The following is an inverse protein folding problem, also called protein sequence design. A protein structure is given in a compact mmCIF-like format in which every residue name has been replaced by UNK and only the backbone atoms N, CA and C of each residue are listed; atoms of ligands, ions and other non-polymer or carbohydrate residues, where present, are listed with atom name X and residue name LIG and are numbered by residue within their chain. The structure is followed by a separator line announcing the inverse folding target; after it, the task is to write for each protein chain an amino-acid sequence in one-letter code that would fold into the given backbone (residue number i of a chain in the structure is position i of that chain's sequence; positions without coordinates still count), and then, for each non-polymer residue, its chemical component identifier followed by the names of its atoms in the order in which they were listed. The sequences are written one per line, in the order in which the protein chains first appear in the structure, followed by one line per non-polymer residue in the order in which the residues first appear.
data_IF_358343757943
#
_entry.id   IF_358343757943
#
_cell.length_a   1.000
_cell.length_b   1.000
_cell.length_c   1.000
_cell.angle_alpha   90.00
_cell.angle_beta   90.00
_cell.angle_gamma   90.00
#
_symmetry.space_group_name_H-M   'P 1'
#
loop_
_entity.id
_entity.type
_entity.pdbx_description
1 polymer ?
#
# COMPACT_ATOMS: atom_id res chain seq x y z
N UNK A 1 43.16 0.78 20.31
CA UNK A 1 41.57 1.04 20.92
C UNK A 1 40.95 -0.55 20.85
N UNK A 2 40.62 -0.69 21.84
CA UNK A 2 39.95 -2.37 22.04
C UNK A 2 38.61 -2.27 22.10
N UNK A 3 37.51 -2.46 20.71
CA UNK A 3 36.69 -2.51 20.79
C UNK A 3 36.07 -4.24 21.46
N UNK A 4 35.61 -4.61 22.69
CA UNK A 4 35.17 -5.37 22.98
C UNK A 4 33.66 -5.63 22.74
N UNK A 5 33.66 -6.48 21.46
CA UNK A 5 32.28 -6.40 20.77
C UNK A 5 31.57 -7.55 22.12
N UNK A 6 30.65 -7.02 22.67
CA UNK A 6 29.86 -7.50 23.63
C UNK A 6 29.34 -8.50 23.11
N UNK A 7 29.66 -9.94 23.45
CA UNK A 7 28.71 -11.61 23.05
C UNK A 7 27.56 -11.46 23.29
N UNK A 8 27.53 -10.68 24.43
CA UNK A 8 25.82 -10.85 25.28
C UNK A 8 24.53 -10.08 24.34
N UNK A 9 25.16 -9.13 23.14
CA UNK A 9 24.42 -8.28 22.26
C UNK A 9 24.05 -9.20 21.37
N UNK A 10 24.73 -10.09 20.71
CA UNK A 10 24.74 -11.15 19.87
C UNK A 10 23.62 -12.38 20.44
N UNK A 11 23.75 -12.51 21.35
CA UNK A 11 23.14 -13.89 22.40
C UNK A 11 21.35 -13.47 22.60
N UNK A 12 21.31 -11.75 22.65
CA UNK A 12 19.88 -11.16 22.81
C UNK A 12 19.29 -11.26 21.57
N UNK A 13 19.52 -10.70 20.45
CA UNK A 13 19.52 -10.80 18.99
C UNK A 13 18.91 -12.78 18.45
N UNK A 14 19.57 -13.30 18.67
CA UNK A 14 19.40 -15.12 18.38
C UNK A 14 17.99 -15.43 19.97
N UNK A 15 18.34 -14.84 20.77
CA UNK A 15 16.92 -15.21 22.01
C UNK A 15 15.45 -14.60 22.00
N UNK A 16 16.12 -13.31 20.80
CA UNK A 16 14.80 -12.74 20.60
C UNK A 16 13.97 -13.40 19.84
N UNK A 17 14.88 -13.95 18.44
CA UNK A 17 14.30 -14.80 17.16
C UNK A 17 13.74 -15.90 17.96
N UNK A 18 14.51 -16.79 19.25
CA UNK A 18 14.03 -17.67 19.86
C UNK A 18 13.25 -17.76 20.53
N UNK A 19 12.33 -16.48 21.36
CA UNK A 19 11.29 -16.38 22.25
C UNK A 19 9.94 -15.70 21.63
N UNK A 20 10.33 -15.54 20.29
CA UNK A 20 9.13 -15.37 19.28
C UNK A 20 8.95 -16.29 18.66
N UNK A 21 9.78 -17.77 18.67
CA UNK A 21 9.33 -19.09 18.82
C UNK A 21 8.81 -19.89 19.68
N UNK A 22 7.93 -19.44 19.98
CA UNK A 22 6.92 -20.09 21.29
C UNK A 22 6.52 -21.13 20.83
N UNK A 23 6.96 -22.41 21.89
CA UNK A 23 6.51 -23.39 21.93
C UNK A 23 5.01 -23.41 22.33
N UNK A 24 4.19 -23.61 20.54
CA UNK A 24 3.08 -24.17 20.69
C UNK A 24 3.32 -25.45 19.72
N UNK A 25 2.95 -26.94 19.78
CA UNK A 25 3.10 -27.99 18.99
C UNK A 25 1.97 -27.86 17.99
N UNK A 26 0.97 -26.77 18.00
CA UNK A 26 0.12 -26.98 16.70
C UNK A 26 0.37 -25.57 16.20
N UNK A 27 1.10 -25.31 15.00
CA UNK A 27 0.37 -24.25 14.24
C UNK A 27 -0.59 -23.68 14.77
N UNK A 28 -0.72 -21.91 14.93
CA UNK A 28 -1.44 -21.54 15.57
C UNK A 28 -2.61 -21.55 13.61
N UNK A 29 -3.69 -21.60 14.03
CA UNK A 29 -5.21 -21.38 12.88
C UNK A 29 -4.50 -20.23 12.16
N UNK A 30 -4.30 -20.44 10.57
CA UNK A 30 -3.66 -19.22 10.01
C UNK A 30 -4.17 -18.17 9.85
N UNK A 31 -3.89 -17.05 11.32
CA UNK A 31 -4.33 -15.83 11.03
C UNK A 31 -4.24 -14.80 9.76
N UNK A 32 -4.90 -14.09 9.21
CA UNK A 32 -4.92 -13.11 7.96
C UNK A 32 -5.58 -12.49 8.43
N UNK A 33 -4.81 -11.23 7.77
CA UNK A 33 -5.72 -10.04 7.69
C UNK A 33 -6.75 -9.78 8.02
N UNK A 34 -7.92 -10.57 7.18
CA UNK A 34 -9.39 -11.11 6.49
C UNK A 34 -10.10 -11.19 8.08
N UNK A 35 -9.25 -11.93 8.67
CA UNK A 35 -9.77 -12.27 10.08
C UNK A 35 -10.30 -11.33 11.50
N UNK A 36 -9.55 -10.08 10.90
CA UNK A 36 -9.94 -9.02 12.23
C UNK A 36 -11.26 -8.69 11.96
N UNK A 37 -12.13 -8.94 13.44
CA UNK A 37 -13.33 -8.45 13.61
C UNK A 37 -14.12 -7.28 12.97
N UNK A 38 -15.16 -7.45 12.22
CA UNK A 38 -15.52 -6.50 11.31
C UNK A 38 -15.80 -6.81 9.42
N UNK A 39 -14.59 -8.10 9.23
CA UNK A 39 -14.78 -7.80 8.22
C UNK A 39 -15.60 -8.84 7.49
N UNK A 40 -16.34 -9.55 8.10
CA UNK A 40 -17.44 -10.35 7.97
C UNK A 40 -18.37 -9.98 7.55
N UNK A 41 -18.60 -8.36 7.84
CA UNK A 41 -19.79 -7.50 7.80
C UNK A 41 -19.27 -6.69 6.22
N UNK A 42 -18.53 -6.64 5.62
CA UNK A 42 -17.76 -6.17 4.48
C UNK A 42 -17.88 -7.36 3.37
N UNK A 43 -17.98 -8.49 3.91
CA UNK A 43 -18.15 -9.57 2.40
C UNK A 43 -19.09 -9.29 1.52
N UNK A 44 -19.06 -9.13 0.62
CA UNK A 44 -19.50 -9.28 -0.80
C UNK A 44 -21.55 -8.49 -0.87
N UNK A 45 -21.64 -8.11 0.42
CA UNK A 45 -23.31 -7.75 0.02
C UNK A 45 -23.40 -6.15 0.98
N UNK A 46 -22.49 -5.64 0.91
CA UNK A 46 -22.47 -3.95 1.91
C UNK A 46 -21.96 -3.17 1.19
N UNK A 47 -20.82 -2.88 0.42
CA UNK A 47 -19.85 -1.75 -0.26
C UNK A 47 -19.37 -2.10 -1.53
N UNK A 48 -19.27 -2.85 -2.37
CA UNK A 48 -18.95 -2.98 -3.58
C UNK A 48 -20.05 -2.54 -4.44
N UNK A 49 -20.29 -1.41 -5.04
CA UNK A 49 -21.30 -1.12 -6.31
C UNK A 49 -21.27 -2.53 -7.18
N UNK A 50 -22.11 -2.60 -8.34
CA UNK A 50 -21.81 -3.42 -9.30
C UNK A 50 -20.96 -3.85 -9.94
N UNK A 51 -20.48 -4.74 -11.12
CA UNK A 51 -19.16 -4.19 -11.67
C UNK A 51 -19.67 -3.07 -12.87
N UNK A 52 -19.08 -2.00 -12.96
CA UNK A 52 -19.08 -1.03 -13.73
C UNK A 52 -19.85 -0.89 -14.75
N UNK A 53 -20.83 -0.23 -14.84
CA UNK A 53 -21.72 -0.18 -16.35
C UNK A 53 -20.75 0.69 -17.28
N UNK A 54 -21.42 1.17 -18.50
CA UNK A 54 -20.69 1.99 -19.80
C UNK A 54 -20.45 2.71 -19.10
N UNK A 55 -21.24 3.92 -18.53
CA UNK A 55 -20.68 5.11 -17.93
C UNK A 55 -19.72 4.97 -17.09
N UNK A 56 -19.51 4.37 -16.42
CA UNK A 56 -18.55 4.18 -15.37
C UNK A 56 -17.34 3.72 -15.51
N UNK A 57 -17.36 2.49 -16.92
CA UNK A 57 -16.22 2.41 -17.12
C UNK A 57 -15.45 3.66 -18.07
N UNK A 58 -15.85 4.36 -18.46
CA UNK A 58 -15.53 5.69 -18.93
C UNK A 58 -15.31 6.66 -18.02
N UNK A 59 -16.20 7.06 -16.91
CA UNK A 59 -14.88 7.51 -15.93
C UNK A 59 -13.21 6.98 -15.11
N UNK A 60 -13.53 5.57 -15.65
CA UNK A 60 -12.55 4.48 -15.09
C UNK A 60 -11.24 5.23 -16.11
N UNK A 61 -11.52 4.72 -17.76
CA UNK A 61 -10.69 4.99 -18.73
C UNK A 61 -9.97 6.75 -18.69
N UNK A 62 -11.19 7.77 -18.11
CA UNK A 62 -10.69 9.28 -18.39
C UNK A 62 -9.85 9.54 -17.41
N UNK A 63 -10.30 9.09 -16.05
CA UNK A 63 -9.10 8.93 -15.09
C UNK A 63 -8.18 8.22 -14.68
N UNK A 64 -7.61 7.20 -15.24
CA UNK A 64 -6.72 6.53 -15.46
C UNK A 64 -4.96 6.69 -14.73
N UNK A 65 -5.01 6.35 -13.99
CA UNK A 65 -3.29 7.13 -13.42
C UNK A 65 -2.18 6.37 -14.64
N UNK A 66 -1.30 7.49 -14.44
CA UNK A 66 0.25 6.85 -15.64
C UNK A 66 0.92 6.53 -14.26
N UNK A 67 1.27 4.84 -14.86
CA UNK A 67 1.62 4.57 -13.50
C UNK A 67 3.73 3.90 -14.17
N UNK A 68 4.75 4.67 -13.60
CA UNK A 68 5.78 4.48 -13.91
C UNK A 68 6.62 3.80 -12.82
N UNK A 69 7.45 2.27 -13.69
CA UNK A 69 8.44 2.15 -12.61
C UNK A 69 10.10 2.41 -12.67
N UNK A 70 10.48 1.53 -11.33
CA UNK A 70 12.16 2.04 -11.55
C UNK A 70 12.41 0.86 -12.52
N UNK A 71 13.50 1.51 -13.05
CA UNK A 71 14.77 0.36 -13.94
C UNK A 71 14.85 -0.90 -13.24
N UNK A 72 14.79 -1.91 -13.73
CA UNK A 72 14.88 -3.11 -12.96
C UNK A 72 13.94 -3.60 -11.51
N UNK A 73 13.09 -2.64 -11.44
CA UNK A 73 11.68 -3.12 -10.35
C UNK A 73 10.98 -4.07 -11.03
N UNK A 74 10.32 -4.92 -10.36
CA UNK A 74 8.76 -5.59 -10.71
C UNK A 74 8.49 -4.65 -11.79
N UNK A 75 7.80 -5.53 -12.87
CA UNK A 75 7.02 -5.07 -13.56
C UNK A 75 5.43 -5.43 -13.36
N UNK A 76 4.45 -4.82 -13.41
CA UNK A 76 3.22 -5.66 -13.13
C UNK A 76 2.58 -5.98 -13.84
N UNK A 77 1.72 -7.12 -13.49
CA UNK A 77 1.12 -8.49 -14.14
C UNK A 77 -0.65 -8.64 -14.01
N UNK A 78 -0.94 -9.26 -14.80
CA UNK A 78 -2.53 -9.79 -14.72
C UNK A 78 -2.67 -11.19 -13.78
N UNK A 79 -2.97 -10.69 -12.50
CA UNK A 79 -3.31 -12.12 -11.99
C UNK A 79 -4.34 -13.10 -12.46
N UNK A 80 -4.85 -13.45 -12.97
CA UNK A 80 -5.41 -14.14 -13.57
C UNK A 80 -4.13 -15.26 -14.60
N UNK A 81 -4.16 -14.74 -15.67
CA UNK A 81 -2.91 -14.71 -16.98
C UNK A 81 -1.42 -15.09 -16.40
N UNK A 82 -0.86 -14.25 -15.53
CA UNK A 82 0.51 -14.11 -15.94
C UNK A 82 0.65 -14.66 -13.88
N UNK A 83 -0.41 -14.97 -13.03
CA UNK A 83 -0.04 -15.13 -11.83
C UNK A 83 -0.30 -16.48 -11.69
N UNK A 84 -1.71 -16.69 -11.62
CA UNK A 84 -2.54 -18.10 -10.95
C UNK A 84 -1.85 -18.91 -12.26
N UNK A 85 -1.38 -19.15 -13.30
CA UNK A 85 -0.43 -20.05 -14.00
C UNK A 85 0.83 -20.60 -13.49
N UNK A 86 1.06 -19.85 -12.82
CA UNK A 86 2.91 -19.66 -12.38
C UNK A 86 2.39 -20.32 -10.91
N UNK A 87 1.46 -20.61 -10.55
CA UNK A 87 0.92 -21.46 -8.95
C UNK A 87 0.42 -22.40 -8.74
N UNK A 88 0.82 -23.44 -7.03
CA UNK A 88 0.46 -23.92 -7.47
C UNK A 88 -0.61 -23.95 -5.65
N UNK A 89 -1.88 -24.34 -5.22
CA UNK A 89 -2.79 -24.40 -4.27
C UNK A 89 -1.89 -25.33 -3.38
N UNK A 90 -1.42 -24.86 -2.19
CA UNK A 90 -1.67 -25.79 -0.84
C UNK A 90 -2.62 -25.87 0.20
N UNK A 91 -2.41 -26.92 1.28
CA UNK A 91 -3.19 -27.06 2.30
C UNK A 91 -1.78 -26.77 3.49
N UNK A 92 -1.73 -25.66 4.09
CA UNK A 92 -0.94 -25.57 5.32
C UNK A 92 -1.45 -26.46 5.86
N UNK A 93 -2.72 -26.50 6.55
CA UNK A 93 -2.70 -27.45 7.44
C UNK A 93 -2.35 -29.03 7.57
N UNK A 94 -2.54 -29.29 6.00
CA UNK A 94 -1.73 -30.40 5.77
C UNK A 94 -0.13 -30.12 5.08
N UNK A 95 0.74 -29.60 6.01
CA UNK A 95 2.26 -29.62 5.78
C UNK A 95 2.08 -29.05 4.45
N UNK A 96 1.68 -28.22 3.99
CA UNK A 96 1.97 -27.53 2.36
C UNK A 96 1.48 -28.72 0.84
N UNK A 97 0.51 -29.77 1.54
CA UNK A 97 0.31 -30.96 0.46
C UNK A 97 -0.38 -29.86 -0.46
N UNK A 98 -0.27 -30.50 -1.98
CA UNK A 98 -0.96 -29.75 -3.13
C UNK A 98 -1.88 -30.05 -3.16
N UNK A 99 -3.26 -28.79 -3.40
CA UNK A 99 -3.88 -29.50 -3.38
C UNK A 99 -4.70 -29.31 -4.99
N UNK A 100 -4.35 -28.37 -5.74
CA UNK A 100 -4.58 -27.81 -7.29
C UNK A 100 -3.30 -27.71 -7.65
N UNK A 101 -2.36 -28.31 -9.16
CA UNK A 101 -1.79 -27.57 -9.81
C UNK A 101 -2.05 -26.78 -10.93
N UNK A 102 -3.16 -26.50 -10.51
CA UNK A 102 -3.61 -25.88 -11.78
C UNK A 102 -4.90 -24.85 -11.54
N UNK A 103 -4.09 -23.99 -10.82
CA UNK A 103 -4.82 -22.95 -10.47
C UNK A 103 -5.77 -21.77 -11.03
N UNK A 104 -7.20 -21.94 -11.17
CA UNK A 104 -7.68 -21.01 -12.15
C UNK A 104 -8.99 -20.12 -11.31
N UNK A 105 -9.48 -19.44 -11.32
CA UNK A 105 -10.73 -18.63 -11.32
C UNK A 105 -11.70 -19.65 -10.01
N UNK A 106 -12.34 -20.54 -11.00
CA UNK A 106 -13.45 -21.34 -10.45
C UNK A 106 -12.76 -21.95 -9.50
N UNK A 107 -11.97 -22.35 -9.42
CA UNK A 107 -11.10 -23.23 -8.30
C UNK A 107 -10.87 -22.32 -7.45
N UNK A 108 -10.59 -21.03 -7.02
CA UNK A 108 -10.52 -20.28 -6.01
C UNK A 108 -11.70 -19.60 -5.54
N UNK A 109 -12.68 -19.65 -6.40
CA UNK A 109 -14.49 -19.44 -6.05
C UNK A 109 -14.87 -20.64 -5.29
N UNK A 110 -14.27 -22.15 -5.14
CA UNK A 110 -14.76 -23.02 -4.51
C UNK A 110 -14.30 -23.36 -3.18
N UNK A 111 -12.76 -22.22 -3.28
CA UNK A 111 -12.59 -22.31 -1.79
C UNK A 111 -13.31 -21.77 -0.34
N UNK A 112 -14.62 -21.53 -1.03
CA UNK A 112 -15.19 -20.10 0.11
C UNK A 112 -14.51 -19.28 1.13
N UNK A 113 -14.54 -20.32 2.16
CA UNK A 113 -13.38 -19.49 3.42
C UNK A 113 -11.89 -19.79 3.01
N UNK A 114 -11.68 -20.71 2.53
CA UNK A 114 -9.79 -20.89 2.41
C UNK A 114 -8.53 -20.55 3.30
N UNK A 115 -8.92 -20.71 4.36
CA UNK A 115 -8.03 -19.81 4.91
C UNK A 115 -7.20 -20.99 5.17
N UNK A 116 -7.33 -22.17 5.39
CA UNK A 116 -6.32 -23.38 5.22
C UNK A 116 -5.31 -23.57 3.87
N UNK A 117 -5.96 -22.62 3.09
CA UNK A 117 -4.96 -22.68 1.27
C UNK A 117 -4.19 -21.36 1.44
N UNK A 118 -3.48 -21.82 0.57
CA UNK A 118 -2.54 -20.43 0.47
C UNK A 118 -1.70 -21.10 -1.46
N UNK A 119 -1.72 -19.77 -1.97
CA UNK A 119 -0.88 -20.27 -3.39
C UNK A 119 0.56 -19.91 -3.50
N UNK A 120 0.82 -20.91 -4.00
CA UNK A 120 2.43 -20.63 -4.11
C UNK A 120 3.20 -20.55 -4.97
N UNK A 121 3.78 -19.20 -5.12
CA UNK A 121 4.43 -18.75 -6.54
C UNK A 121 5.51 -20.03 -7.08
N UNK A 122 5.44 -20.72 -7.97
CA UNK A 122 6.64 -21.84 -8.35
C UNK A 122 7.60 -21.08 -9.60
N UNK A 123 7.05 -19.59 -10.25
CA UNK A 123 8.26 -18.99 -11.00
C UNK A 123 6.95 -17.61 -10.87
N UNK A 124 8.68 -17.21 -10.85
CA UNK A 124 8.22 -15.33 -11.26
C UNK A 124 8.10 -14.87 -12.79
N UNK A 125 6.99 -14.55 -13.03
CA UNK A 125 6.68 -14.12 -14.78
C UNK A 125 7.73 -13.22 -14.69
N UNK A 126 8.15 -12.50 -16.08
CA UNK A 126 9.58 -11.82 -16.34
C UNK A 126 8.70 -10.73 -17.47
N UNK A 127 7.35 -10.25 -17.59
CA UNK A 127 6.73 -10.13 -18.51
C UNK A 127 7.10 -8.71 -19.03
N UNK A 128 8.23 -8.16 -19.16
CA UNK A 128 9.21 -6.96 -19.94
C UNK A 128 9.91 -7.47 -20.33
N UNK A 129 10.17 -8.65 -20.06
CA UNK A 129 10.80 -9.10 -20.77
C UNK A 129 9.63 -10.13 -22.23
N UNK A 130 8.93 -10.78 -21.68
CA UNK A 130 7.79 -11.63 -22.56
C UNK A 130 6.92 -10.26 -23.26
N UNK A 131 7.06 -9.08 -23.41
CA UNK A 131 6.57 -7.82 -24.25
C UNK A 131 5.22 -8.20 -23.94
N UNK A 132 4.29 -8.54 -23.07
CA UNK A 132 3.01 -8.67 -22.16
C UNK A 132 2.52 -7.51 -21.75
N UNK A 133 1.22 -7.04 -21.53
CA UNK A 133 0.87 -5.71 -21.19
C UNK A 133 0.11 -6.33 -19.96
N UNK A 134 0.52 -5.57 -19.17
CA UNK A 134 -0.16 -5.88 -17.53
C UNK A 134 -1.78 -5.17 -18.02
N UNK A 135 -2.25 -5.75 -16.65
CA UNK A 135 -3.61 -5.28 -16.40
C UNK A 135 -4.13 -4.76 -15.13
N UNK A 136 -4.87 -3.69 -14.97
CA UNK A 136 -4.79 -2.99 -13.80
C UNK A 136 -6.23 -3.12 -13.42
N UNK A 137 -6.89 -3.69 -11.93
CA UNK A 137 -8.13 -4.21 -12.11
C UNK A 137 -8.78 -2.67 -11.59
N UNK A 138 -9.80 -2.26 -12.26
CA UNK A 138 -10.78 -0.69 -12.14
C UNK A 138 -11.86 -1.66 -11.26
N UNK A 139 -12.19 -0.49 -9.99
CA UNK A 139 -13.50 -0.71 -9.42
C UNK A 139 -14.25 1.13 -9.50
N UNK A 140 -15.37 1.04 -9.37
CA UNK A 140 -15.46 1.88 -8.87
C UNK A 140 -16.53 2.17 -7.36
N UNK A 141 -16.68 3.25 -6.62
CA UNK A 141 -17.54 2.83 -5.22
C UNK A 141 -18.06 4.63 -5.20
N UNK A 142 -19.45 4.25 -5.06
CA UNK A 142 -20.03 5.63 -4.94
C UNK A 142 -20.77 5.64 -3.27
N UNK A 143 -20.17 6.81 -2.86
CA UNK A 143 -19.70 6.90 -1.21
C UNK A 143 -20.85 8.51 -0.76
N UNK A 144 -21.76 8.14 0.25
CA UNK A 144 -22.04 9.71 1.11
C UNK A 144 -21.56 10.16 2.28
N UNK A 145 -20.19 10.87 1.93
CA UNK A 145 -19.23 11.30 2.92
C UNK A 145 -19.75 12.61 3.75
N UNK A 146 -19.92 12.43 5.45
CA UNK A 146 -20.39 13.46 6.26
C UNK A 146 -19.16 13.84 6.11
N UNK A 147 -18.78 15.02 6.52
CA UNK A 147 -17.97 16.60 7.46
C UNK A 147 -18.46 17.20 8.24
N UNK A 148 -18.02 17.59 8.90
CA UNK A 148 -17.48 18.67 9.85
C UNK A 148 -17.45 20.01 9.59
N UNK A 149 -18.38 20.75 9.19
CA UNK A 149 -18.11 22.26 8.46
C UNK A 149 -17.24 23.19 9.68
N UNK A 150 -17.07 22.79 11.34
CA UNK A 150 -17.23 23.36 12.11
C UNK A 150 -18.05 24.14 12.85
N UNK A 151 -19.15 24.43 12.06
CA UNK A 151 -20.08 25.34 12.47
C UNK A 151 -21.48 24.29 13.74
N UNK A 152 -21.31 23.08 13.89
CA UNK A 152 -22.06 22.25 14.42
C UNK A 152 -23.01 21.49 13.36
N UNK A 153 -22.68 21.60 12.29
CA UNK A 153 -24.17 21.21 11.25
C UNK A 153 -22.90 20.25 10.31
N UNK A 154 -23.41 18.67 10.08
CA UNK A 154 -22.90 17.64 9.40
C UNK A 154 -23.35 17.93 7.62
N UNK A 155 -22.30 18.44 7.07
CA UNK A 155 -22.28 18.54 5.38
C UNK A 155 -22.09 17.24 4.99
N UNK A 156 -23.13 17.01 4.20
CA UNK A 156 -23.11 15.40 3.42
C UNK A 156 -22.30 15.86 1.93
N UNK A 157 -21.79 14.86 1.77
CA UNK A 157 -20.81 14.80 0.12
C UNK A 157 -21.39 13.60 -0.61
N UNK A 158 -21.57 13.86 -1.84
CA UNK A 158 -21.42 12.96 -2.92
C UNK A 158 -20.22 12.62 -3.44
N UNK A 159 -19.33 11.36 -2.89
CA UNK A 159 -18.15 11.39 -3.92
C UNK A 159 -17.69 9.95 -4.66
N UNK A 160 -17.26 10.03 -5.26
CA UNK A 160 -17.30 8.94 -6.32
C UNK A 160 -15.75 8.13 -6.37
N UNK A 161 -15.17 7.54 -5.99
CA UNK A 161 -13.83 6.81 -5.74
C UNK A 161 -13.65 5.99 -7.18
N UNK A 162 -12.62 5.89 -7.90
CA UNK A 162 -12.42 5.26 -8.92
C UNK A 162 -11.19 4.44 -8.36
N UNK A 163 -10.96 3.17 -7.96
CA UNK A 163 -10.13 2.20 -7.57
C UNK A 163 -9.17 1.54 -8.46
N UNK A 164 -8.26 1.69 -8.62
CA UNK A 164 -7.22 1.26 -9.62
C UNK A 164 -6.32 -0.05 -8.67
N UNK A 165 -6.33 -1.28 -8.90
CA UNK A 165 -5.09 -2.32 -8.18
C UNK A 165 -4.03 -2.63 -9.58
N UNK A 166 -3.17 -2.32 -8.97
CA UNK A 166 -1.66 -2.53 -10.06
C UNK A 166 -0.98 -3.84 -9.20
N UNK A 167 -1.28 -4.84 -9.71
CA UNK A 167 -0.64 -6.14 -9.33
C UNK A 167 0.77 -6.41 -9.83
N UNK A 168 1.77 -7.23 -8.36
CA UNK A 168 2.88 -7.46 -8.98
C UNK A 168 2.89 -8.98 -8.05
N UNK A 169 3.79 -9.91 -8.87
CA UNK A 169 4.19 -11.34 -8.33
C UNK A 169 4.65 -11.45 -7.03
N UNK A 170 5.19 -10.21 -7.06
CA UNK A 170 5.98 -10.31 -5.46
C UNK A 170 6.62 -8.98 -5.09
N UNK A 171 6.73 -8.53 -4.02
CA UNK A 171 6.89 -7.62 -3.38
C UNK A 171 7.92 -7.59 -2.23
N UNK A 172 9.29 -6.45 -2.23
CA UNK A 172 10.24 -6.51 -1.56
C UNK A 172 10.09 -5.66 -0.20
N UNK A 173 11.65 -5.39 0.51
CA UNK A 173 11.27 -4.52 1.28
C UNK A 173 11.92 -3.60 1.03
N UNK A 174 11.68 -2.09 1.57
CA UNK A 174 12.29 -0.79 1.17
C UNK A 174 13.19 -0.92 0.69
N UNK A 175 13.73 0.11 -0.76
CA UNK A 175 15.20 -0.12 -1.13
C UNK A 175 16.55 0.29 -0.58
N UNK A 176 16.22 1.47 0.29
CA UNK A 176 16.89 1.99 0.95
C UNK A 176 17.44 1.79 2.26
N UNK A 177 17.25 0.17 2.24
CA UNK A 177 18.15 -0.27 3.35
C UNK A 177 19.11 0.15 3.92
N UNK A 178 19.49 0.38 5.04
CA UNK A 178 21.06 0.29 5.42
C UNK A 178 21.55 -0.58 4.91
N UNK A 179 22.87 -0.83 4.28
CA UNK A 179 23.40 -1.50 3.68
C UNK A 179 24.09 -2.59 4.36
N UNK A 180 24.13 -3.13 6.08
CA UNK A 180 24.52 -3.93 7.24
C UNK A 180 23.02 -4.71 6.61
N UNK A 181 21.86 -4.22 7.06
CA UNK A 181 21.06 -4.92 6.98
C UNK A 181 20.85 -5.40 5.85
N UNK A 182 20.75 -5.24 4.69
CA UNK A 182 20.36 -6.05 3.27
C UNK A 182 21.71 -6.98 3.20
N UNK A 183 23.12 -6.79 3.76
CA UNK A 183 24.02 -7.57 3.72
C UNK A 183 23.71 -8.73 4.51
N UNK A 184 22.71 -8.48 5.81
CA UNK A 184 22.29 -9.19 6.95
C UNK A 184 21.73 -10.42 6.26
N UNK A 185 20.25 -9.86 5.50
CA UNK A 185 19.80 -10.86 5.17
C UNK A 185 19.64 -11.70 4.13
N UNK A 186 20.73 -11.17 2.97
CA UNK A 186 21.17 -11.99 2.11
C UNK A 186 22.15 -13.22 2.75
N UNK A 187 23.05 -12.70 3.76
CA UNK A 187 23.87 -14.09 4.65
C UNK A 187 22.84 -14.95 5.24
N UNK A 188 21.82 -14.58 5.26
CA UNK A 188 20.67 -15.38 6.29
C UNK A 188 20.01 -16.36 4.91
N UNK A 189 20.14 -15.75 3.44
CA UNK A 189 19.57 -16.74 2.46
C UNK A 189 18.54 -15.91 2.17
N UNK A 190 18.15 -14.71 2.48
CA UNK A 190 17.15 -14.00 2.84
C UNK A 190 17.25 -13.20 1.24
N UNK A 191 16.11 -13.19 -0.11
CA UNK A 191 16.48 -12.11 -0.33
C UNK A 191 15.43 -10.63 -0.21
N UNK A 192 15.93 -9.18 -0.11
CA UNK A 192 15.04 -8.23 0.02
C UNK A 192 14.49 -7.85 -0.97
N UNK A 193 14.32 -7.93 -2.24
CA UNK A 193 14.01 -7.77 -3.35
C UNK A 193 12.59 -8.87 -3.45
N UNK A 194 12.53 -10.00 -2.57
CA UNK A 194 11.20 -10.89 -2.55
C UNK A 194 11.06 -11.66 -1.42
N UNK A 195 10.20 -10.71 -0.48
CA UNK A 195 9.66 -10.32 0.84
C UNK A 195 8.85 -11.30 1.15
N UNK A 196 7.41 -10.98 0.21
CA UNK A 196 6.44 -11.26 -0.14
C UNK A 196 5.87 -11.67 -1.75
N UNK A 197 5.54 -12.99 -1.56
CA UNK A 197 4.45 -13.29 -2.75
C UNK A 197 3.40 -12.65 -2.88
N UNK A 198 2.87 -11.97 -4.04
CA UNK A 198 1.72 -11.40 -4.70
C UNK A 198 2.32 -9.96 -3.79
N UNK A 199 1.66 -9.09 -4.70
CA UNK A 199 1.36 -7.56 -4.56
C UNK A 199 0.07 -7.41 -5.07
N UNK A 200 -0.85 -7.58 -4.15
CA UNK A 200 -1.97 -6.94 -4.90
C UNK A 200 -3.14 -5.71 -4.40
N UNK A 201 -2.59 -5.21 -3.20
CA UNK A 201 -2.98 -3.43 -2.36
C UNK A 201 -1.96 -2.74 -3.10
N UNK A 202 -1.27 -2.62 -3.76
CA UNK A 202 -0.75 -1.51 -4.58
C UNK A 202 -2.11 -0.71 -5.19
N UNK A 203 -2.72 -0.03 -4.55
CA UNK A 203 -3.82 1.03 -5.15
C UNK A 203 -3.55 2.23 -5.20
N UNK A 204 -4.23 3.04 -5.86
CA UNK A 204 -4.95 3.88 -6.30
C UNK A 204 -6.39 4.52 -6.48
N UNK A 205 -6.60 5.56 -5.75
CA UNK A 205 -8.00 5.92 -5.46
C UNK A 205 -8.26 7.16 -6.13
N UNK A 206 -8.30 7.54 -7.26
CA UNK A 206 -9.01 8.59 -7.37
C UNK A 206 -10.40 8.94 -7.15
N UNK A 207 -10.64 10.26 -6.64
CA UNK A 207 -11.60 10.70 -5.69
C UNK A 207 -12.41 11.59 -6.78
N UNK A 208 -13.50 11.60 -7.22
CA UNK A 208 -14.35 12.69 -7.36
C UNK A 208 -15.50 13.63 -6.74
N UNK A 209 -15.87 14.78 -7.25
CA UNK A 209 -16.70 14.78 -6.74
C UNK A 209 -17.95 15.07 -7.26
N UNK A 210 -19.30 15.68 -7.36
CA UNK A 210 -20.45 15.51 -7.79
C UNK A 210 -20.16 16.38 -9.25
N UNK A 211 -19.38 16.58 -9.40
CA UNK A 211 -19.33 17.79 -10.87
C UNK A 211 -18.51 16.28 -11.45
N UNK A 212 -18.24 15.41 -11.35
CA UNK A 212 -17.38 14.72 -11.48
C UNK A 212 -16.09 14.88 -11.46
N UNK A 213 -15.39 16.10 -10.76
CA UNK A 213 -14.01 16.42 -11.35
C UNK A 213 -13.03 15.70 -9.54
N UNK A 214 -11.96 15.10 -10.70
CA UNK A 214 -10.77 14.91 -9.30
C UNK A 214 -10.36 15.54 -8.33
N UNK A 215 -10.91 15.49 -7.23
CA UNK A 215 -10.53 15.99 -5.89
C UNK A 215 -9.55 15.66 -4.66
N UNK A 216 -8.90 15.05 -4.74
CA UNK A 216 -8.19 14.20 -4.11
C UNK A 216 -8.01 12.81 -4.71
N UNK A 217 -6.41 11.92 -4.01
CA UNK A 217 -6.16 10.80 -4.53
C UNK A 217 -5.97 10.17 -3.03
N UNK A 218 -6.37 9.20 -2.91
CA UNK A 218 -5.84 7.98 -1.57
C UNK A 218 -4.73 6.93 -2.57
N UNK A 219 -3.09 6.83 -1.69
CA UNK A 219 -2.19 5.77 -2.16
C UNK A 219 -2.30 4.63 -1.22
N UNK A 220 -2.27 3.76 -1.30
CA UNK A 220 -2.03 2.47 -0.53
C UNK A 220 -0.72 2.67 -0.15
N UNK A 221 0.39 2.95 0.95
CA UNK A 221 1.75 3.06 1.26
C UNK A 221 1.67 2.26 2.28
N UNK A 222 2.71 0.91 1.96
CA UNK A 222 2.63 -0.34 3.21
C UNK A 222 1.47 -0.62 3.78
N UNK A 223 1.57 -0.26 4.87
CA UNK A 223 0.73 -0.35 5.92
C UNK A 223 -0.87 0.70 6.51
N UNK A 224 -0.38 1.62 5.73
CA UNK A 224 -1.45 2.85 5.72
C UNK A 224 -1.42 3.28 4.95
N UNK A 225 -2.24 4.53 4.66
CA UNK A 225 -2.82 4.87 2.94
C UNK A 225 -2.56 6.21 3.29
N UNK A 226 -2.73 7.37 2.22
CA UNK A 226 -2.30 8.84 2.42
C UNK A 226 -2.98 9.69 1.31
N UNK A 227 -3.80 10.59 1.48
CA UNK A 227 -4.62 11.26 1.25
C UNK A 227 -4.29 12.57 0.19
N UNK A 228 -3.59 12.36 -0.77
CA UNK A 228 -3.52 13.74 -1.68
C UNK A 228 -4.36 14.91 -2.27
N UNK A 229 -4.00 15.80 -1.65
CA UNK A 229 -5.68 16.95 -2.69
C UNK A 229 -5.14 17.11 -3.93
N UNK A 230 -6.08 17.06 -5.50
CA UNK A 230 -5.97 18.01 -6.65
C UNK A 230 -5.58 19.07 -6.56
N UNK A 231 -4.58 19.94 -7.17
CA UNK A 231 -4.56 21.25 -7.36
C UNK A 231 -3.58 21.74 -5.85
N UNK A 232 -3.53 21.22 -4.97
CA UNK A 232 -3.10 21.16 -3.65
C UNK A 232 -1.30 21.00 -3.25
N UNK A 233 -1.73 19.46 -3.53
CA UNK A 233 -0.83 18.23 -3.16
C UNK A 233 0.02 17.84 -4.34
N UNK A 234 -0.53 17.58 -5.42
CA UNK A 234 -0.74 16.95 -6.80
C UNK A 234 -1.70 17.87 -7.81
N UNK A 235 -0.23 18.24 -8.63
CA UNK A 235 -1.05 18.48 -10.37
C UNK A 235 -1.73 18.03 -10.88
N UNK A 236 -3.04 18.40 -11.39
CA UNK A 236 -3.92 17.50 -12.67
C UNK A 236 -3.04 17.87 -13.67
N UNK A 237 -2.90 16.82 -14.39
CA UNK A 237 -1.75 16.91 -16.08
C UNK A 237 -3.08 16.98 -16.90
N UNK A 238 -2.66 17.72 -18.22
CA UNK A 238 -4.08 17.96 -19.19
C UNK A 238 -4.79 16.62 -19.49
N UNK A 239 -3.92 15.54 -19.72
CA UNK A 239 -4.56 14.77 -20.04
C UNK A 239 -5.61 14.17 -18.85
N UNK A 240 -6.20 14.48 -17.86
CA UNK A 240 -6.64 14.03 -16.84
C UNK A 240 -6.05 12.97 -16.31
N UNK A 241 -4.70 12.63 -16.51
CA UNK A 241 -4.30 11.12 -16.06
C UNK A 241 -2.91 11.74 -14.60
N UNK A 242 -3.22 11.33 -13.37
CA UNK A 242 -2.05 11.68 -12.42
C UNK A 242 -1.07 10.28 -13.28
N UNK A 243 0.22 11.17 -12.54
CA UNK A 243 1.31 10.26 -12.43
C UNK A 243 2.07 9.87 -11.10
N UNK A 244 1.86 8.59 -11.22
CA UNK A 244 2.78 8.24 -9.93
C UNK A 244 3.84 6.42 -10.16
N UNK A 245 4.27 6.76 -9.29
CA UNK A 245 6.09 6.31 -9.46
C UNK A 245 5.71 4.71 -8.33
N UNK A 246 6.00 3.79 -8.66
CA UNK A 246 6.32 2.79 -8.03
C UNK A 246 7.33 2.53 -7.30
N UNK A 247 7.71 2.42 -5.95
CA UNK A 247 8.68 1.91 -5.59
C UNK A 247 9.65 1.08 -5.50
N UNK A 248 10.73 0.93 -6.17
CA UNK A 248 11.83 0.29 -6.80
C UNK A 248 11.60 -1.24 -6.73
N UNK A 249 11.53 -1.56 -4.97
CA UNK A 249 11.02 -2.82 -4.68
C UNK A 249 10.28 -3.35 -3.88
N UNK A 250 9.59 -2.04 -3.48
CA UNK A 250 8.08 -2.37 -2.35
C UNK A 250 7.25 -2.41 -3.36
N UNK A 251 7.06 -1.76 -3.94
CA UNK A 251 6.10 -1.46 -5.37
C UNK A 251 4.87 -0.40 -5.11
N UNK A 252 5.00 0.35 -3.38
CA UNK A 252 4.04 1.35 -2.85
C UNK A 252 4.48 2.63 -4.16
N UNK A 253 2.69 3.25 -4.17
CA UNK A 253 2.95 3.62 -4.91
C UNK A 253 3.34 5.29 -4.71
N UNK A 254 3.70 6.14 -4.97
CA UNK A 254 3.57 7.90 -4.83
C UNK A 254 3.52 8.74 -5.94
N UNK A 255 3.41 9.91 -5.69
CA UNK A 255 3.17 10.54 -6.53
C UNK A 255 4.07 11.08 -7.35
N UNK A 256 4.63 11.29 -8.72
CA UNK A 256 5.76 11.47 -9.34
C UNK A 256 6.16 13.47 -9.12
N UNK A 257 6.79 13.56 -8.37
CA UNK A 257 7.40 14.45 -8.27
C UNK A 257 7.79 15.80 -9.50
N UNK A 258 8.57 14.75 -10.43
CA UNK A 258 8.67 15.94 -11.69
C UNK A 258 10.78 15.71 -11.53
N UNK A 259 11.00 15.22 -10.29
CA UNK A 259 12.40 15.46 -10.03
C UNK A 259 13.40 14.69 -11.21
N UNK A 260 14.50 14.88 -11.34
CA UNK A 260 15.57 14.42 -12.54
C UNK A 260 16.03 13.36 -11.77
N UNK A 261 16.45 13.12 -10.35
CA UNK A 261 16.82 12.16 -9.75
C UNK A 261 16.11 11.15 -8.83
N UNK A 262 16.31 10.03 -8.25
CA UNK A 262 15.08 9.30 -7.62
C UNK A 262 15.28 10.08 -5.92
N UNK A 263 14.08 9.59 -5.65
CA UNK A 263 13.58 10.27 -4.72
C UNK A 263 12.94 9.37 -3.34
N UNK A 264 13.13 9.70 -2.40
CA UNK A 264 13.59 8.65 -1.40
C UNK A 264 12.42 8.80 0.23
N UNK A 265 11.40 7.92 0.22
CA UNK A 265 10.32 8.54 0.93
C UNK A 265 10.28 7.21 2.00
N UNK A 266 10.09 8.08 3.13
CA UNK A 266 10.15 7.14 4.43
C UNK A 266 9.28 6.01 4.79
N UNK A 267 9.67 4.94 4.78
CA UNK A 267 9.18 3.35 5.00
C UNK A 267 9.19 2.97 6.37
N UNK A 268 7.72 2.65 6.63
CA UNK A 268 7.26 1.84 7.93
C UNK A 268 6.63 1.10 8.06
N UNK A 269 6.97 -0.48 8.98
CA UNK A 269 6.77 -1.48 8.81
C UNK A 269 5.10 -1.98 9.45
N UNK A 270 4.84 -0.59 10.41
CA UNK A 270 3.51 -0.84 10.99
C UNK A 270 2.85 0.53 11.82
N UNK A 271 1.77 0.72 11.68
CA UNK A 271 1.08 2.56 11.21
C UNK A 271 1.58 2.53 12.91
N UNK A 272 1.78 2.32 14.41
CA UNK A 272 2.39 2.88 15.17
C UNK A 272 3.84 3.59 15.14
N UNK A 273 4.14 3.80 14.11
CA UNK A 273 5.44 4.13 13.48
C UNK A 273 5.20 5.45 12.61
N UNK A 274 3.83 6.31 12.30
CA UNK A 274 3.10 6.82 11.78
C UNK A 274 4.11 7.98 11.97
N UNK A 275 3.83 8.52 13.30
CA UNK A 275 4.94 9.74 13.88
C UNK A 275 6.63 10.33 13.18
N UNK A 276 6.88 8.64 12.78
CA UNK A 276 8.41 8.87 12.23
C UNK A 276 8.13 9.19 10.70
N UNK A 277 7.19 8.86 9.81
CA UNK A 277 6.57 8.87 8.87
C UNK A 277 6.26 10.68 8.20
N UNK A 278 5.74 10.70 9.40
CA UNK A 278 5.55 12.75 9.28
C UNK A 278 6.52 13.43 10.14
N UNK A 279 7.56 13.45 10.59
CA UNK A 279 8.82 14.19 11.55
C UNK A 279 9.73 13.78 11.16
N UNK A 280 9.91 12.62 10.83
CA UNK A 280 11.51 11.93 10.57
C UNK A 280 12.33 11.79 11.80
N UNK A 281 11.49 12.32 12.84
CA UNK A 281 12.00 11.81 14.32
C UNK A 281 11.92 10.62 14.89
N UNK A 282 12.70 10.17 15.48
CA UNK A 282 12.68 8.99 16.59
C UNK A 282 12.61 7.78 15.50
N UNK A 283 13.22 7.51 14.58
CA UNK A 283 13.57 6.76 13.25
C UNK A 283 13.33 5.00 14.10
N UNK A 284 12.31 4.19 13.80
CA UNK A 284 12.52 2.85 13.82
C UNK A 284 13.59 2.20 13.63
N UNK A 285 14.16 1.16 14.33
CA UNK A 285 15.32 0.37 14.44
C UNK A 285 15.24 -0.10 12.33
N UNK A 286 14.24 -0.75 12.40
CA UNK A 286 13.50 -1.97 11.31
C UNK A 286 12.95 -0.44 10.23
N UNK A 287 13.30 0.97 10.31
CA UNK A 287 12.88 1.77 9.40
C UNK A 287 13.71 1.87 8.49
N UNK A 288 13.52 2.33 7.01
CA UNK A 288 13.58 1.88 5.79
C UNK A 288 13.29 3.68 4.87
N UNK A 289 13.96 3.36 3.42
CA UNK A 289 13.22 4.57 2.61
C UNK A 289 12.74 3.69 1.41
N UNK A 290 11.65 4.24 0.88
CA UNK A 290 11.50 3.55 -0.65
C UNK A 290 12.02 4.68 -1.30
N UNK A 291 12.50 4.23 -2.32
CA UNK A 291 12.88 4.83 -3.76
C UNK A 291 12.18 4.74 -4.68
N UNK A 292 11.68 5.84 -5.12
CA UNK A 292 10.81 6.35 -6.36
C UNK A 292 12.06 6.66 -7.79
N UNK A 293 11.68 6.42 -9.18
CA UNK A 293 11.83 6.95 -9.72
C UNK A 293 11.33 7.63 -11.04
N UNK A 294 10.96 8.77 -10.77
CA UNK A 294 9.86 9.20 -11.60
C UNK A 294 10.57 9.37 -12.88
N UNK A 295 9.22 9.80 -14.34
CA UNK A 295 9.83 9.86 -15.46
C UNK A 295 10.98 10.53 -16.30
N UNK A 296 11.67 11.49 -15.10
CA UNK A 296 12.41 12.28 -15.42
C UNK A 296 13.86 11.83 -14.59
N UNK A 297 13.62 10.68 -13.96
CA UNK A 297 14.80 10.42 -13.22
C UNK A 297 15.10 9.01 -13.95
N UNK A 298 14.24 8.69 -14.86
CA UNK A 298 15.10 7.53 -15.66
C UNK A 298 13.63 6.40 -15.16
N UNK A 299 12.45 6.71 -14.61
CA UNK A 299 11.51 5.53 -14.76
C UNK A 299 11.04 5.39 -16.01
N UNK A 300 10.06 4.13 -15.72
CA UNK A 300 9.49 3.52 -17.45
C UNK A 300 8.05 3.90 -17.10
N UNK A 301 7.24 4.36 -18.22
CA UNK A 301 5.57 4.28 -17.96
C UNK A 301 5.43 2.93 -18.57
N UNK A 302 4.13 2.69 -17.67
CA UNK A 302 3.18 0.96 -18.01
C UNK A 302 2.29 1.57 -18.64
N UNK A 303 2.48 0.59 -19.98
CA UNK A 303 1.16 1.06 -20.60
C UNK A 303 0.44 -0.42 -19.98
N UNK A 304 -0.85 -0.24 -19.99
CA UNK A 304 -2.25 -1.79 -19.10
C UNK A 304 -3.13 -1.42 -19.66
N UNK A 305 -4.17 -2.34 -19.49
CA UNK A 305 -5.40 -2.93 -20.31
C UNK A 305 -6.12 -2.53 -18.47
N UNK A 306 -7.32 -2.32 -18.79
CA UNK A 306 -8.35 -2.05 -17.56
C UNK A 306 -9.28 -3.21 -17.72
N UNK A 307 -9.07 -4.12 -16.81
CA UNK A 307 -10.20 -4.97 -16.62
C UNK A 307 -11.15 -4.39 -15.63
N UNK A 308 -12.44 -5.25 -15.72
CA UNK A 308 -13.52 -4.90 -14.50
C UNK A 308 -13.99 -6.01 -14.13
N UNK A 309 -13.57 -6.71 -13.00
CA UNK A 309 -14.23 -7.88 -12.32
C UNK A 309 -15.48 -7.80 -11.68
N UNK A 310 -16.08 -8.61 -11.49
CA UNK A 310 -17.17 -9.14 -10.49
C UNK A 310 -16.58 -8.59 -9.02
N UNK A 311 -17.50 -7.57 -8.42
CA UNK A 311 -17.37 -7.66 -6.97
C UNK A 311 -17.10 -8.53 -6.01
N UNK A 312 -17.36 -9.62 -6.47
CA UNK A 312 -17.44 -11.18 -5.46
C UNK A 312 -16.40 -11.86 -5.80
N UNK A 313 -15.56 -11.38 -6.78
CA UNK A 313 -14.40 -12.14 -7.43
C UNK A 313 -13.71 -12.41 -6.62
N UNK A 314 -12.55 -13.55 -6.63
CA UNK A 314 -11.47 -13.77 -5.35
C UNK A 314 -10.92 -13.25 -5.81
N UNK A 315 -10.22 -12.61 -6.25
CA UNK A 315 -8.96 -11.19 -6.14
C UNK A 315 -9.29 -10.25 -5.12
N UNK A 316 -10.74 -10.14 -5.20
CA UNK A 316 -10.87 -9.29 -3.91
C UNK A 316 -11.44 -9.77 -2.62
N UNK A 317 -12.41 -11.00 -2.48
CA UNK A 317 -12.83 -11.19 -1.38
C UNK A 317 -12.24 -12.65 -1.07
N UNK A 318 -11.31 -13.22 -1.78
CA UNK A 318 -10.70 -14.46 -1.27
C UNK A 318 -10.27 -13.98 0.08
N UNK A 319 -10.19 -15.42 1.12
CA UNK A 319 -9.42 -15.79 2.82
C UNK A 319 -8.66 -16.30 2.17
N UNK A 320 -8.48 -16.97 1.13
CA UNK A 320 -6.90 -17.96 0.82
C UNK A 320 -6.10 -17.17 1.15
N UNK A 321 -4.88 -17.19 1.44
CA UNK A 321 -3.84 -16.22 1.10
C UNK A 321 -3.01 -16.58 -0.33
N UNK A 322 -2.93 -15.39 -0.72
CA UNK A 322 -2.89 -15.85 -2.18
C UNK A 322 -1.25 -15.66 -2.81
N UNK A 323 -0.43 -15.94 -1.93
CA UNK A 323 1.08 -16.32 -2.19
C UNK A 323 1.34 -16.51 -0.69
N UNK A 324 2.60 -17.48 -1.32
CA UNK A 324 2.96 -18.94 -0.19
C UNK A 324 3.73 -18.23 1.43
N UNK A 325 3.54 -19.27 2.60
CA UNK A 325 4.76 -18.82 3.62
C UNK A 325 6.20 -19.08 2.92
N UNK A 326 7.01 -18.11 3.65
CA UNK A 326 8.64 -18.58 3.50
C UNK A 326 8.81 -18.74 4.90
N UNK A 327 8.68 -19.85 5.13
CA UNK A 327 9.67 -20.47 5.94
C UNK A 327 11.64 -19.96 5.86
N UNK A 328 12.06 -19.83 7.72
CA UNK A 328 13.33 -19.38 7.67
C UNK A 328 13.40 -20.14 8.49
N UNK A 329 14.05 -21.81 8.51
CA UNK A 329 14.49 -22.67 9.75
C UNK A 329 13.64 -22.48 10.82
N UNK A 330 12.47 -22.84 10.04
CA UNK A 330 11.33 -23.24 10.94
C UNK A 330 10.60 -22.06 11.69
N UNK A 331 10.90 -20.65 11.68
CA UNK A 331 10.27 -20.17 11.32
C UNK A 331 9.86 -18.72 9.76
N UNK A 332 8.52 -18.34 10.35
CA UNK A 332 7.85 -17.86 9.22
C UNK A 332 8.43 -16.12 9.29
N UNK A 333 9.69 -16.23 8.59
CA UNK A 333 10.35 -14.59 8.71
C UNK A 333 10.05 -14.07 7.07
N UNK A 334 9.00 -13.20 6.94
CA UNK A 334 8.68 -12.85 5.66
C UNK A 334 7.10 -12.97 5.68
N UNK A 335 6.07 -12.00 5.31
CA UNK A 335 4.98 -11.66 4.72
C UNK A 335 4.32 -12.73 3.95
N UNK A 336 3.67 -13.38 4.69
CA UNK A 336 2.63 -14.80 3.83
C UNK A 336 1.63 -13.33 2.84
N UNK A 337 1.40 -13.96 1.55
CA UNK A 337 0.63 -13.70 0.45
C UNK A 337 0.06 -12.81 0.99
N UNK A 338 -0.68 -12.06 0.58
CA UNK A 338 -1.89 -10.89 1.09
C UNK A 338 -3.32 -11.64 0.77
N UNK A 339 -4.42 -12.00 1.49
CA UNK A 339 -5.61 -12.17 1.32
C UNK A 339 -6.19 -11.35 -0.31
N UNK A 340 -7.23 -11.62 -0.37
CA UNK A 340 -7.88 -10.57 -1.53
C UNK A 340 -7.58 -9.28 -1.38
N UNK A 341 -7.89 -8.73 -2.31
CA UNK A 341 -7.64 -6.78 -2.49
C UNK A 341 -8.70 -6.15 -1.68
N UNK A 342 -9.22 -6.45 -1.12
CA UNK A 342 -10.28 -5.37 -0.52
C UNK A 342 -10.34 -5.44 1.13
N UNK A 343 -8.99 -6.50 1.33
CA UNK A 343 -8.31 -6.70 2.65
C UNK A 343 -7.57 -5.80 3.06
N UNK A 344 -7.76 -4.47 2.51
CA UNK A 344 -6.32 -3.69 2.70
C UNK A 344 -6.13 -2.42 3.52
N UNK A 345 -7.39 -2.26 4.47
CA UNK A 345 -7.35 -1.66 5.63
C UNK A 345 -8.30 -1.96 7.04
N UNK A 346 -8.24 -1.19 7.98
CA UNK A 346 -9.24 -1.37 9.13
C UNK A 346 -10.38 -1.64 8.98
N UNK A 347 -11.37 -2.50 9.20
CA UNK A 347 -13.08 -2.45 9.04
C UNK A 347 -13.09 -1.43 9.25
N UNK A 348 -12.82 -0.45 10.60
CA UNK A 348 -13.82 0.73 10.83
C UNK A 348 -13.33 2.22 9.72
N UNK A 349 -12.76 2.02 9.10
CA UNK A 349 -11.46 2.60 7.60
C UNK A 349 -11.82 1.80 6.31
N UNK A 350 -12.76 0.64 6.18
CA UNK A 350 -13.43 0.38 4.89
C UNK A 350 -14.08 1.43 3.99
N UNK A 351 -14.65 1.56 4.74
CA UNK A 351 -15.56 3.01 4.17
C UNK A 351 -14.38 4.38 3.21
N UNK A 352 -14.00 4.08 2.34
CA UNK A 352 -13.41 5.12 1.73
C UNK A 352 -13.84 6.27 1.87
N UNK A 353 -14.87 7.20 2.31
CA UNK A 353 -14.81 8.54 2.88
C UNK A 353 -13.62 8.49 4.40
N UNK A 354 -14.14 7.28 4.85
CA UNK A 354 -13.69 7.78 6.22
C UNK A 354 -11.80 7.03 6.27
N UNK A 355 -11.55 6.53 5.39
CA UNK A 355 -9.87 6.35 4.87
C UNK A 355 -9.90 7.34 4.37
N UNK A 356 -10.46 8.23 3.59
CA UNK A 356 -10.06 9.33 2.55
C UNK A 356 -9.41 10.43 4.29
N UNK A 357 -10.58 10.55 4.97
CA UNK A 357 -10.10 11.69 6.11
C UNK A 357 -9.05 11.33 6.81
N UNK A 358 -8.93 9.78 7.64
CA UNK A 358 -8.20 9.28 8.02
C UNK A 358 -6.90 9.31 7.38
N UNK A 359 -6.49 9.63 6.33
CA UNK A 359 -5.54 9.20 5.70
C UNK A 359 -4.58 11.18 5.33
N UNK A 360 -5.45 12.02 5.58
CA UNK A 360 -5.19 13.73 5.51
C UNK A 360 -4.57 13.98 5.98
N UNK A 361 -3.24 13.56 5.76
CA UNK A 361 -1.97 14.21 7.07
C UNK A 361 -0.83 14.71 6.58
N UNK A 362 -0.07 15.37 6.59
CA UNK A 362 1.14 16.56 5.88
C UNK A 362 2.20 15.99 6.76
N UNK A 363 3.41 15.90 5.99
CA UNK A 363 4.51 15.60 6.46
C UNK A 363 4.73 17.42 7.54
N UNK A 364 5.46 17.38 8.73
CA UNK A 364 6.14 18.21 9.47
C UNK A 364 5.21 18.93 9.50
N UNK A 365 3.66 19.00 9.75
CA UNK A 365 2.98 19.54 10.10
C UNK A 365 2.52 19.28 11.80
N UNK A 366 2.25 20.22 12.65
CA UNK A 366 2.66 19.77 14.07
C UNK A 366 1.69 19.25 14.24
N UNK A 367 0.27 19.83 14.03
CA UNK A 367 -1.09 18.97 14.47
C UNK A 367 -1.46 17.88 13.84
N UNK A 368 -0.88 17.39 13.37
CA UNK A 368 -1.05 15.98 12.29
C UNK A 368 -0.07 15.31 13.11
N UNK A 369 0.95 15.41 13.77
CA UNK A 369 2.04 15.51 14.63
C UNK A 369 1.44 15.10 15.97
N UNK A 370 0.91 16.05 16.32
CA UNK A 370 0.08 16.02 17.71
C UNK A 370 -1.27 14.73 17.69
N UNK A 371 -2.34 14.90 16.97
CA UNK A 371 -2.81 14.02 16.72
C UNK A 371 -2.91 12.63 16.59
N UNK A 372 -1.79 12.43 15.40
CA UNK A 372 -1.35 10.92 15.52
C UNK A 372 -0.66 10.37 17.07
N UNK A 373 0.32 11.01 17.80
CA UNK A 373 0.57 11.09 18.89
C UNK A 373 -0.46 10.68 19.99
N UNK A 374 -1.76 11.12 19.87
CA UNK A 374 -2.69 10.95 21.06
C UNK A 374 -3.85 10.02 20.34
N UNK A 375 -3.78 9.89 19.17
CA UNK A 375 -4.20 8.29 18.36
C UNK A 375 -3.36 7.32 18.52
N UNK A 376 -2.41 7.21 18.89
CA UNK A 376 -0.98 5.69 19.06
C UNK A 376 -0.57 5.64 20.60
N UNK A 377 -1.46 4.47 20.87
CA UNK A 377 -1.11 4.04 21.82
C UNK A 377 0.33 2.61 21.86
N UNK A 378 1.44 2.86 21.30
CA UNK A 378 2.62 2.22 21.20
C UNK A 378 3.10 1.43 22.37
N UNK A 379 2.95 1.70 23.53
CA UNK A 379 2.72 0.73 24.73
C UNK A 379 1.29 -0.38 24.85
N UNK A 380 0.31 -0.20 24.34
CA UNK A 380 -0.78 -1.35 24.67
C UNK A 380 -0.96 -1.56 22.84
N UNK A 381 -0.33 -1.04 21.93
CA UNK A 381 -0.82 -1.33 20.40
C UNK A 381 -2.22 -0.81 20.04
N UNK A 382 -2.49 0.20 20.55
CA UNK A 382 -3.46 1.07 20.24
C UNK A 382 -3.21 1.57 19.17
N UNK A 383 -4.26 1.27 17.93
CA UNK A 383 -4.57 2.80 16.97
C UNK A 383 -6.06 3.16 17.20
N UNK A 384 -6.12 4.25 17.65
CA UNK A 384 -7.77 4.96 17.14
C UNK A 384 -7.73 5.92 16.16
N UNK A 385 -8.48 5.20 14.46
CA UNK A 385 -9.23 5.75 13.96
C UNK A 385 -9.90 6.56 14.08
N UNK A 386 -11.02 6.44 14.94
CA UNK A 386 -11.99 7.17 14.96
C UNK A 386 -11.26 8.83 15.54
N UNK A 387 -10.59 9.26 15.61
CA UNK A 387 -9.78 10.01 16.10
C UNK A 387 -9.50 11.03 15.11
N UNK A 388 -8.46 10.30 14.15
CA UNK A 388 -7.56 10.35 13.01
C UNK A 388 -9.18 10.88 11.57
N UNK A 389 -9.68 9.75 11.43
CA UNK A 389 -11.37 10.33 11.16
C UNK A 389 -11.85 12.15 11.71
N UNK A 390 -12.29 12.21 12.52
CA UNK A 390 -12.80 13.42 13.22
C UNK A 390 -11.80 14.65 13.08
N UNK A 391 -10.19 14.39 13.26
CA UNK A 391 -9.47 15.40 12.33
C UNK A 391 -9.71 15.97 11.18
N UNK A 392 -8.97 15.14 10.34
CA UNK A 392 -9.59 15.15 8.87
C UNK A 392 -10.52 15.09 8.30
N UNK A 393 -11.60 15.17 8.74
CA UNK A 393 -12.88 15.42 8.39
C UNK A 393 -13.45 16.86 8.53
N UNK A 394 -12.35 17.66 9.36
CA UNK A 394 -12.49 18.98 9.37
C UNK A 394 -11.51 19.74 8.30
N UNK A 395 -10.46 19.21 8.40
CA UNK A 395 -8.78 20.04 7.64
C UNK A 395 -9.74 19.43 6.19
N UNK A 396 -9.83 18.20 5.56
CA UNK A 396 -10.12 18.23 4.07
C UNK A 396 -11.53 19.10 3.92
N UNK A 397 -13.02 19.23 4.76
CA UNK A 397 -14.07 20.14 4.27
C UNK A 397 -13.06 21.30 4.59
N UNK A 398 -12.11 22.01 5.11
CA UNK A 398 -11.78 23.34 5.21
C UNK A 398 -11.00 23.28 3.48
N UNK A 399 -10.28 22.82 3.16
CA UNK A 399 -9.35 22.35 2.23
C UNK A 399 -10.27 22.31 0.81
N UNK A 400 -10.97 21.00 0.95
CA UNK A 400 -11.77 20.83 -0.42
C UNK A 400 -12.74 22.16 -0.60
N UNK A 401 -13.81 22.02 0.00
CA UNK A 401 -15.35 22.98 0.44
C UNK A 401 -15.48 24.35 0.53
N UNK A 402 -14.65 24.76 1.97
CA UNK A 402 -15.44 25.63 2.55
C UNK A 402 -14.49 27.02 1.12
N UNK A 403 -13.92 26.69 0.51
CA UNK A 403 -13.00 27.79 -0.30
C UNK A 403 -13.82 28.36 -1.66
N UNK A 404 -15.05 27.76 -1.79
CA UNK A 404 -16.15 28.20 -3.09
C UNK A 404 -16.57 29.34 -2.82
N UNK A 405 -16.76 30.42 -1.28
CA UNK A 405 -17.40 31.38 -1.30
C UNK A 405 -16.34 32.66 -1.50
N UNK A 406 -15.30 32.28 -1.87
CA UNK A 406 -14.30 33.77 -2.38
C UNK A 406 -13.59 33.97 -3.41
N UNK A 407 -13.38 34.12 -4.61
CA UNK A 407 -12.81 34.00 -5.78
C UNK A 407 -12.61 32.64 -6.77
N UNK A 408 -13.84 33.14 -7.83
CA UNK A 408 -12.90 31.98 -9.24
C UNK A 408 -11.68 32.78 -9.39
N UNK A 409 -10.93 32.51 -9.22
CA UNK A 409 -9.20 32.83 -9.45
C UNK A 409 -8.54 31.40 -9.80
N UNK A 410 -8.13 31.33 -11.14
CA UNK A 410 -6.95 31.12 -11.60
C UNK A 410 -5.67 30.54 -10.98
N UNK A 411 -5.54 29.15 -11.30
CA UNK A 411 -4.71 28.20 -10.76
C UNK A 411 -3.44 29.08 -10.77
N UNK A 412 -2.11 29.02 -9.54
CA UNK A 412 -1.31 29.64 -9.51
C UNK A 412 -0.04 28.73 -10.16
N UNK A 413 1.03 29.03 -10.80
CA UNK A 413 1.99 28.74 -11.31
C UNK A 413 3.32 28.59 -9.69
N UNK A 414 4.42 28.25 -10.39
CA UNK A 414 4.59 26.87 -10.14
C UNK A 414 5.33 26.35 -9.12
N UNK A 415 5.53 25.23 -8.20
CA UNK A 415 5.81 24.58 -7.05
C UNK A 415 7.23 24.47 -6.86
N UNK A 416 7.55 25.17 -5.71
CA UNK A 416 8.66 25.10 -5.32
C UNK A 416 8.61 23.87 -3.90
N UNK A 417 9.15 22.53 -4.27
CA UNK A 417 9.97 21.81 -3.63
C UNK A 417 10.38 22.55 -2.05
N UNK A 418 10.23 22.50 -0.65
CA UNK A 418 10.81 22.64 0.06
C UNK A 418 11.11 21.21 0.49
N UNK A 419 13.36 21.41 0.00
CA UNK A 419 13.98 20.06 0.39
C UNK A 419 13.81 20.30 1.75
N UNK A 420 13.85 19.14 2.34
CA UNK A 420 14.52 18.57 3.60
C UNK A 420 16.05 18.24 3.18
N UNK A 421 17.12 19.86 3.34
CA UNK A 421 18.20 19.21 3.22
C UNK A 421 18.84 18.87 4.85
N UNK A 422 19.08 17.08 4.95
CA UNK A 422 19.79 16.94 5.77
C UNK A 422 21.39 17.77 6.21
N UNK A 423 22.06 17.56 7.37
CA UNK A 423 23.37 17.98 7.65
C UNK A 423 24.37 17.27 6.71
N UNK A 424 24.66 17.46 6.01
CA UNK A 424 26.38 17.38 5.15
C UNK A 424 27.08 17.03 6.20
N UNK A 425 27.64 16.10 6.30
CA UNK A 425 29.09 16.04 7.69
C UNK A 425 30.27 15.86 6.12
N UNK A 426 30.97 16.73 6.30
CA UNK A 426 31.96 16.80 5.15
C UNK A 426 33.09 15.70 5.57
N UNK A 427 33.54 14.86 4.33
CA UNK A 427 34.49 14.27 4.47
C UNK A 427 35.68 14.99 3.68
N UNK A 428 36.69 15.48 4.40
CA UNK A 428 37.97 15.41 4.09
C UNK A 428 38.88 14.24 4.01
N UNK A 429 39.43 14.75 2.08
CA UNK A 429 40.10 13.67 1.72
C UNK A 429 41.54 13.88 2.31
N UNK A 430 42.17 12.60 2.61
CA UNK A 430 43.47 12.60 2.97
C UNK A 430 44.53 11.50 2.52
N UNK A 431 45.76 11.61 2.07
CA UNK A 431 46.17 11.10 0.75
C UNK A 431 45.88 9.40 1.04
#
# INVERSE_FOLDING_TARGET
MNVKMDIRCLCVGVLMVSLLAGCTSRPPSLWTFADFPGFREHTCATVPGPTPDAKERLLLYRFRPRIVVAPRAPWPIDFYRDYLPNTVLRDADQRGRVVARHVTREVLQQLENGRHCYLDLVQIPDLRREGKTPVVYGRIYHERATFSNGRGEPTVRSLTFLKYNVVFAVSGLPAGLPWMHEKGLRLLGLNPADWHQLDNFCAVHVVLDEAEQPVAVLLAQHNYHRTYLVGKDLPLPEDGRMIFAAAQRSNELYPDTGETIPVFHRAISWPLYTEYLLSGQARPWFAADDITYGQRAGGEEVEYELQFLDPCDPFYISRCMLGAYRPFFGLEIGRNGPPGADYYTLPALMPLGNLLKASYLHDGRSEDLQVVREAIDRRNGRYDSARLIRYGEQQLYQDLFARKGSESARMPVPFHSTVSSLPGGEVTPTP
#
